data_IF_121863594800
#
_entry.id   IF_121863594800
#
_cell.length_a   1.000
_cell.length_b   1.000
_cell.length_c   1.000
_cell.angle_alpha   90.00
_cell.angle_beta   90.00
_cell.angle_gamma   90.00
#
_symmetry.space_group_name_H-M   'P 1'
#
loop_
_entity.id
_entity.type
_entity.pdbx_description
1 polymer ?
#
# COMPACT_ATOMS: atom_id res chain seq x y z
N UNK A 1 -35.04 -17.84 -44.25
CA UNK A 1 -33.44 -16.97 -43.56
C UNK A 1 -34.69 -15.98 -42.44
N UNK A 2 -34.35 -16.58 -41.11
CA UNK A 2 -34.48 -15.89 -39.81
C UNK A 2 -34.13 -14.46 -39.76
N UNK A 3 -35.19 -13.72 -39.30
CA UNK A 3 -34.49 -12.35 -38.49
C UNK A 3 -33.93 -12.82 -37.04
N UNK A 4 -33.92 -13.95 -36.42
CA UNK A 4 -33.65 -14.51 -35.60
C UNK A 4 -31.36 -14.41 -35.22
N UNK A 5 -31.10 -14.85 -36.58
CA UNK A 5 -29.78 -15.16 -36.88
C UNK A 5 -28.82 -13.71 -37.02
N UNK A 6 -29.22 -12.41 -36.89
CA UNK A 6 -28.98 -11.60 -36.74
C UNK A 6 -29.20 -11.02 -35.22
N UNK A 7 -29.24 -11.19 -34.13
CA UNK A 7 -29.38 -11.29 -33.10
C UNK A 7 -27.98 -12.05 -32.47
N UNK A 8 -27.94 -12.84 -32.77
CA UNK A 8 -26.62 -13.45 -31.99
C UNK A 8 -24.72 -13.20 -33.34
N UNK A 9 -25.19 -12.32 -33.87
CA UNK A 9 -24.03 -12.09 -34.66
C UNK A 9 -23.39 -10.86 -33.93
N UNK A 10 -24.07 -10.20 -32.95
CA UNK A 10 -23.75 -9.26 -32.18
C UNK A 10 -22.54 -9.73 -31.36
N UNK A 11 -22.67 -10.85 -30.64
CA UNK A 11 -22.46 -11.35 -29.39
C UNK A 11 -20.98 -11.70 -28.86
N UNK A 12 -20.07 -12.11 -30.88
CA UNK A 12 -18.52 -12.80 -31.31
C UNK A 12 -17.81 -11.92 -31.84
N UNK A 13 -18.24 -10.86 -31.28
CA UNK A 13 -16.88 -10.01 -32.08
C UNK A 13 -16.13 -8.56 -30.99
N UNK A 14 -16.72 -8.97 -29.75
CA UNK A 14 -15.55 -7.83 -28.35
C UNK A 14 -14.95 -9.49 -27.64
N UNK A 15 -14.07 -10.42 -28.65
CA UNK A 15 -12.75 -10.57 -27.74
C UNK A 15 -12.01 -10.60 -29.49
N UNK A 16 -10.77 -10.49 -29.18
CA UNK A 16 -9.84 -9.86 -28.42
C UNK A 16 -8.81 -8.38 -28.75
N UNK A 17 -9.52 -7.13 -27.77
CA UNK A 17 -8.56 -6.09 -28.40
C UNK A 17 -7.72 -6.82 -26.65
N UNK A 18 -6.91 -8.20 -26.75
CA UNK A 18 -6.05 -8.09 -26.32
C UNK A 18 -5.04 -7.47 -26.85
N UNK A 19 -4.91 -5.66 -27.03
CA UNK A 19 -3.83 -5.28 -27.10
C UNK A 19 -2.87 -6.14 -26.43
N UNK A 20 -2.26 -6.80 -26.51
CA UNK A 20 -0.57 -6.80 -25.92
C UNK A 20 0.16 -5.49 -26.08
N UNK A 21 -0.51 -4.87 -25.31
CA UNK A 21 0.34 -3.96 -23.92
C UNK A 21 1.20 -4.91 -23.42
N UNK A 22 2.12 -5.21 -23.92
CA UNK A 22 3.09 -5.48 -22.55
C UNK A 22 2.65 -4.46 -21.01
N UNK A 23 2.24 -4.99 -20.39
CA UNK A 23 1.53 -4.09 -19.14
C UNK A 23 3.10 -3.68 -18.12
N UNK A 24 4.10 -2.59 -18.90
CA UNK A 24 4.76 -2.46 -18.39
C UNK A 24 4.75 -2.19 -16.69
N UNK A 25 5.61 -3.03 -15.86
CA UNK A 25 5.43 -3.27 -14.36
C UNK A 25 5.59 -1.66 -13.69
N UNK A 26 4.88 -1.29 -13.19
CA UNK A 26 4.46 0.07 -12.35
C UNK A 26 6.22 -0.01 -11.49
N UNK A 27 6.60 0.80 -11.42
CA UNK A 27 8.18 1.28 -10.48
C UNK A 27 8.03 0.32 -9.22
N UNK A 28 6.92 0.53 -8.45
CA UNK A 28 6.60 -0.54 -7.23
C UNK A 28 7.12 -2.14 -8.15
N UNK A 29 6.41 -2.21 -8.64
CA UNK A 29 6.66 -4.07 -9.28
C UNK A 29 7.89 -4.15 -9.40
N UNK A 30 8.62 -3.32 -10.17
CA UNK A 30 9.89 -3.46 -10.58
C UNK A 30 10.83 -3.57 -9.64
N UNK A 31 10.79 -2.98 -8.73
CA UNK A 31 11.41 -2.90 -7.53
C UNK A 31 11.52 -4.03 -6.23
N UNK A 32 9.62 -5.01 -6.57
CA UNK A 32 9.35 -6.09 -5.87
C UNK A 32 9.99 -7.32 -6.92
N UNK A 33 10.03 -7.03 -8.19
CA UNK A 33 10.43 -8.33 -8.67
C UNK A 33 9.28 -9.44 -8.62
N UNK A 34 9.23 -10.61 -8.65
CA UNK A 34 8.48 -11.64 -8.47
C UNK A 34 8.38 -11.65 -6.85
N UNK A 35 8.77 -11.30 -6.34
CA UNK A 35 8.11 -11.22 -4.68
C UNK A 35 6.81 -10.23 -4.65
N UNK A 36 5.56 -11.09 -4.95
CA UNK A 36 4.37 -11.00 -4.40
C UNK A 36 3.77 -10.47 -2.76
N UNK A 37 4.34 -11.20 -2.23
CA UNK A 37 4.21 -11.04 -0.88
C UNK A 37 5.06 -9.76 -0.24
N UNK A 38 6.07 -9.42 -1.09
CA UNK A 38 6.68 -7.97 -0.37
C UNK A 38 6.26 -6.76 -1.39
N UNK A 39 5.70 -6.87 -2.48
CA UNK A 39 4.88 -5.91 -3.55
C UNK A 39 3.02 -5.81 -2.65
N UNK A 40 2.58 -6.71 -2.02
CA UNK A 40 1.17 -6.44 -1.28
C UNK A 40 2.05 -5.77 0.22
N UNK A 41 3.12 -6.24 1.04
CA UNK A 41 3.08 -5.45 1.74
C UNK A 41 3.31 -4.09 1.95
N UNK A 42 4.20 -3.47 0.29
CA UNK A 42 4.24 -2.40 0.31
C UNK A 42 3.02 -1.20 -0.28
N UNK A 43 2.41 -1.81 -1.36
CA UNK A 43 1.15 -1.43 -2.06
C UNK A 43 0.44 -1.15 -0.68
N UNK A 44 0.25 -2.05 0.57
CA UNK A 44 -1.12 -1.81 1.23
C UNK A 44 -0.80 -0.23 2.30
N UNK A 45 0.50 -0.59 2.83
CA UNK A 45 1.11 0.98 3.44
C UNK A 45 1.88 1.93 3.44
N UNK A 46 2.72 1.81 1.99
CA UNK A 46 3.99 3.30 1.49
C UNK A 46 3.12 3.67 1.09
N UNK A 47 3.85 5.08 1.39
CA UNK A 47 3.31 6.54 0.65
C UNK A 47 4.14 6.37 -0.38
N UNK A 48 3.69 6.71 -1.46
CA UNK A 48 4.28 6.92 -2.89
C UNK A 48 5.44 8.39 -2.55
N UNK A 49 4.76 9.28 -2.61
CA UNK A 49 5.52 10.57 -2.34
C UNK A 49 4.93 11.01 -0.63
N UNK A 50 6.27 10.72 -0.12
CA UNK A 50 5.94 11.02 1.74
C UNK A 50 5.90 12.52 1.73
N UNK A 51 6.70 13.42 0.82
CA UNK A 51 6.54 14.72 0.59
C UNK A 51 5.97 15.48 0.71
N UNK A 52 4.19 14.82 0.03
CA UNK A 52 3.22 15.17 0.63
C UNK A 52 2.27 15.19 1.41
N UNK A 53 2.75 14.89 2.69
CA UNK A 53 2.36 13.91 3.54
C UNK A 53 2.33 15.09 4.89
N UNK A 54 1.60 16.34 5.22
CA UNK A 54 1.86 17.69 5.89
C UNK A 54 1.74 17.37 7.27
N UNK A 55 1.69 16.19 7.70
CA UNK A 55 1.72 15.88 9.15
C UNK A 55 3.46 15.41 9.29
N UNK A 56 3.54 15.42 10.69
CA UNK A 56 5.11 15.28 11.00
C UNK A 56 4.71 13.55 11.68
N UNK A 57 6.23 12.99 11.85
CA UNK A 57 5.52 11.63 12.26
C UNK A 57 5.09 11.15 13.92
N UNK A 58 5.71 12.36 14.46
CA UNK A 58 5.47 12.54 15.96
C UNK A 58 4.07 12.98 16.53
N UNK A 59 3.81 14.01 15.71
CA UNK A 59 2.21 14.74 15.37
C UNK A 59 1.53 13.69 15.29
N UNK A 60 1.79 13.03 14.49
CA UNK A 60 0.87 11.17 13.70
C UNK A 60 0.66 10.58 14.92
N UNK A 61 1.41 9.98 15.54
CA UNK A 61 1.68 9.25 17.02
C UNK A 61 0.81 9.70 17.87
N UNK A 62 1.06 11.62 18.52
CA UNK A 62 0.26 12.34 19.05
C UNK A 62 -0.91 12.11 19.27
N UNK A 63 -1.93 12.22 18.02
CA UNK A 63 -2.91 12.19 17.52
C UNK A 63 -3.51 10.76 17.55
N UNK A 64 -2.84 9.48 17.45
CA UNK A 64 -2.80 8.03 17.37
C UNK A 64 -3.65 7.89 18.96
N UNK A 65 -2.30 8.23 19.87
CA UNK A 65 -2.36 8.14 21.56
C UNK A 65 -3.58 8.65 21.58
N UNK A 66 -3.88 10.15 21.39
CA UNK A 66 -5.27 10.58 21.43
C UNK A 66 -6.54 10.29 21.84
N UNK A 67 -6.87 9.24 20.28
CA UNK A 67 -7.80 8.82 19.73
C UNK A 67 -8.10 7.39 20.53
N UNK A 68 -6.93 6.68 20.87
CA UNK A 68 -7.27 5.69 21.83
C UNK A 68 -7.63 5.70 22.85
N UNK A 69 -6.88 7.09 23.49
CA UNK A 69 -7.40 7.51 25.08
C UNK A 69 -8.96 7.68 25.22
N UNK A 70 -9.37 8.19 23.68
CA UNK A 70 -10.82 8.72 23.90
C UNK A 70 -11.61 7.17 23.30
N UNK A 71 -11.34 6.67 23.18
CA UNK A 71 -11.57 4.89 22.71
C UNK A 71 -12.21 5.11 21.03
N UNK A 72 -11.82 5.64 20.51
CA UNK A 72 -11.80 6.00 19.03
C UNK A 72 -10.81 5.14 18.65
N UNK A 73 -10.72 3.88 18.43
CA UNK A 73 -9.68 2.78 17.94
C UNK A 73 -9.71 3.32 16.50
N UNK A 74 -10.64 3.40 15.30
CA UNK A 74 -10.70 3.68 13.93
C UNK A 74 -10.10 4.90 13.81
N UNK A 75 -9.81 6.01 14.44
CA UNK A 75 -9.35 7.19 14.04
C UNK A 75 -7.63 6.94 14.74
N UNK A 76 -7.71 6.35 15.83
CA UNK A 76 -6.30 5.65 16.70
C UNK A 76 -5.50 4.89 15.52
N UNK A 77 -6.25 4.12 14.80
CA UNK A 77 -5.72 3.03 13.92
C UNK A 77 -5.06 4.02 12.78
N UNK A 78 -5.83 4.82 12.01
CA UNK A 78 -5.72 5.98 11.13
C UNK A 78 -4.22 6.86 11.03
N UNK A 79 -3.88 7.45 12.10
CA UNK A 79 -2.99 7.70 13.11
C UNK A 79 -1.86 6.87 12.98
N UNK A 80 -1.45 6.00 13.27
CA UNK A 80 -0.89 4.62 13.71
C UNK A 80 0.06 4.09 11.89
N UNK A 81 -0.96 4.25 11.54
CA UNK A 81 -1.14 4.01 9.90
C UNK A 81 0.00 5.42 9.09
N UNK A 82 -0.38 6.50 9.78
CA UNK A 82 -0.05 7.60 8.62
C UNK A 82 1.55 7.45 9.42
N UNK A 83 2.36 7.31 10.97
CA UNK A 83 3.08 7.21 11.78
C UNK A 83 4.15 5.83 10.97
N UNK A 84 3.22 4.95 10.42
CA UNK A 84 4.01 4.15 10.70
C UNK A 84 4.47 4.23 8.79
N UNK A 85 3.68 4.80 7.87
CA UNK A 85 4.34 4.95 6.57
C UNK A 85 5.15 6.08 6.31
N UNK A 86 5.31 6.84 7.66
CA UNK A 86 5.95 7.88 7.31
C UNK A 86 7.88 7.59 8.57
N UNK A 87 7.16 6.44 8.60
CA UNK A 87 8.71 5.32 9.54
C UNK A 87 9.55 4.60 8.19
N UNK A 88 8.65 3.72 7.07
CA UNK A 88 8.82 3.49 5.81
C UNK A 88 9.71 4.35 5.38
N UNK A 89 9.06 5.95 4.94
CA UNK A 89 10.11 6.90 4.40
C UNK A 89 11.44 7.24 5.33
N UNK A 90 11.76 6.96 6.77
CA UNK A 90 12.76 7.22 7.44
C UNK A 90 13.50 6.17 7.43
N UNK A 91 13.22 4.88 6.95
CA UNK A 91 14.18 3.78 7.21
C UNK A 91 13.74 3.84 8.48
N UNK A 92 13.21 3.96 9.48
CA UNK A 92 13.04 3.29 10.50
C UNK A 92 12.12 2.10 10.93
N UNK A 93 12.59 0.82 11.06
CA UNK A 93 12.32 -0.84 11.20
C UNK A 93 11.46 -0.92 12.53
N UNK A 94 12.00 -0.04 13.58
CA UNK A 94 11.34 -0.05 14.83
C UNK A 94 10.27 0.52 15.11
N UNK A 95 10.05 1.55 14.48
CA UNK A 95 9.07 2.32 14.40
C UNK A 95 7.92 1.99 13.29
N UNK A 96 8.29 1.22 12.49
CA UNK A 96 7.15 0.59 11.66
C UNK A 96 6.42 -0.93 12.44
N UNK A 97 7.56 -1.60 13.17
CA UNK A 97 6.61 -2.65 13.98
C UNK A 97 6.05 -2.25 14.86
N UNK A 98 6.57 -0.71 15.54
CA UNK A 98 5.44 -0.35 16.37
C UNK A 98 4.47 0.26 16.15
N UNK A 99 4.30 1.00 14.95
CA UNK A 99 3.02 1.71 14.65
C UNK A 99 1.77 0.63 14.16
N UNK A 100 2.56 -0.19 13.15
CA UNK A 100 1.77 -1.32 12.59
C UNK A 100 1.01 -1.85 13.15
N UNK A 101 1.93 -2.63 14.14
CA UNK A 101 1.82 -3.18 15.39
C UNK A 101 0.66 -3.38 16.09
N UNK A 102 0.84 -2.12 16.43
CA UNK A 102 -0.49 -0.96 17.55
C UNK A 102 -1.61 -1.00 16.71
N UNK A 103 -1.55 -0.49 15.68
CA UNK A 103 -2.45 -0.25 14.50
C UNK A 103 -3.38 -1.73 14.39
N UNK A 104 -2.52 -2.88 14.13
CA UNK A 104 -2.91 -4.28 14.53
C UNK A 104 -3.80 -4.42 15.56
N UNK A 105 -3.42 -4.20 16.53
CA UNK A 105 -3.72 -4.45 17.72
C UNK A 105 -5.38 -3.65 18.30
N UNK A 106 -5.53 -2.87 17.98
CA UNK A 106 -6.45 -1.53 18.16
C UNK A 106 -8.11 -2.31 17.13
N UNK A 107 -7.78 -2.99 15.72
CA UNK A 107 -9.04 -3.31 15.05
C UNK A 107 -8.81 -4.71 14.33
N UNK A 108 -7.50 -5.46 14.67
CA UNK A 108 -7.56 -6.40 14.00
C UNK A 108 -7.17 -6.67 12.83
N UNK A 109 -6.52 -5.81 11.78
CA UNK A 109 -6.50 -5.68 10.68
C UNK A 109 -4.72 -6.49 10.71
N UNK A 110 -4.75 -7.29 9.63
CA UNK A 110 -3.22 -7.45 9.62
C UNK A 110 -2.47 -6.56 8.67
N UNK A 111 -1.32 -6.58 8.66
CA UNK A 111 -0.58 -5.58 7.97
C UNK A 111 0.66 -6.74 7.46
N UNK A 112 0.74 -6.85 6.03
CA UNK A 112 1.62 -7.62 5.61
C UNK A 112 3.12 -7.18 5.60
N UNK A 113 3.89 -6.20 5.57
CA UNK A 113 4.65 -5.86 6.46
C UNK A 113 5.09 -6.24 7.81
N UNK A 114 4.38 -6.56 8.51
CA UNK A 114 5.14 -7.11 9.33
C UNK A 114 5.15 -8.13 9.67
N UNK A 115 5.63 -9.08 8.65
CA UNK A 115 6.25 -10.74 8.00
C UNK A 115 7.38 -10.45 8.04
N UNK A 116 7.55 -9.37 7.08
CA UNK A 116 9.12 -9.08 6.73
C UNK A 116 9.85 -7.40 6.83
N UNK A 117 9.86 -7.17 8.04
CA UNK A 117 9.53 -5.57 8.11
C UNK A 117 11.01 -4.67 7.46
N UNK A 118 12.21 -5.60 7.98
CA UNK A 118 13.44 -5.19 7.36
C UNK A 118 13.51 -5.16 5.66
N UNK A 119 13.27 -6.25 5.34
CA UNK A 119 13.37 -6.47 3.47
C UNK A 119 12.19 -5.35 2.98
N UNK A 120 11.04 -5.23 3.68
CA UNK A 120 9.97 -3.96 2.70
C UNK A 120 10.92 -2.48 2.92
N UNK A 121 11.44 -2.02 4.39
CA UNK A 121 11.76 -0.98 4.65
C UNK A 121 13.09 -0.84 3.50
N UNK A 122 13.89 -1.79 3.42
CA UNK A 122 14.98 -1.68 2.48
C UNK A 122 14.50 -1.60 1.16
N UNK A 123 13.53 -2.03 0.36
CA UNK A 123 13.21 -2.26 -0.76
C UNK A 123 12.00 -1.05 -1.12
N UNK A 124 11.60 0.05 0.12
CA UNK A 124 11.07 1.20 0.27
C UNK A 124 12.29 2.27 -0.39
N UNK A 125 13.13 2.03 0.50
CA UNK A 125 14.64 3.19 0.46
C UNK A 125 14.79 3.07 -0.93
N UNK A 126 14.82 1.68 -1.58
CA UNK A 126 15.31 1.62 -3.56
C UNK A 126 14.39 2.41 -4.11
N UNK A 127 12.99 2.58 -3.65
CA UNK A 127 12.25 3.24 -4.78
C UNK A 127 12.13 4.47 -4.17
N UNK A 128 12.67 5.24 -3.21
CA UNK A 128 12.49 6.58 -2.79
C UNK A 128 13.75 7.11 -3.65
N UNK A 129 15.00 6.30 -3.12
CA UNK A 129 16.10 6.90 -4.00
C UNK A 129 16.21 7.57 -5.15
N UNK A 130 14.56 6.28 -6.10
CA UNK A 130 14.54 6.37 -7.40
C UNK A 130 13.43 7.57 -8.11
N UNK A 131 12.69 7.73 -6.77
CA UNK A 131 11.27 7.98 -7.80
C UNK A 131 10.48 9.15 -6.71
N UNK A 132 11.15 9.15 -5.58
CA UNK A 132 11.02 10.24 -4.71
C UNK A 132 11.45 11.46 -5.10
N UNK A 133 10.59 12.20 -5.70
CA UNK A 133 11.23 14.13 -5.65
C UNK A 133 9.94 14.43 -5.11
#
# INVERSE_FOLDING_TARGET
MGLLDKLFKRKKTETVAEETMEKSLSPLQTICGNDGELYQALSEVMFLNPTRIKISMDEAVKKAEEFEKQGNKLRAKIYYRIAGGLAIYKGDVTRVKRYFGKAQKLTGEKYTILKNPEKAVAKAQEYYRRYAT
#
